data_IF_490236007174
#
_entry.id   IF_490236007174
#
_cell.length_a   1.000
_cell.length_b   1.000
_cell.length_c   1.000
_cell.angle_alpha   90.00
_cell.angle_beta   90.00
_cell.angle_gamma   90.00
#
_symmetry.space_group_name_H-M   'P 1'
#
loop_
_entity.id
_entity.type
_entity.pdbx_description
1 polymer ?
#
# COMPACT_ATOMS: atom_id res chain seq x y z
N UNK A 1 -47.36 -19.02 43.09
CA UNK A 1 -47.62 -18.14 41.96
C UNK A 1 -46.11 -17.69 42.04
N UNK A 2 -45.40 -18.02 40.54
CA UNK A 2 -43.87 -17.67 40.79
C UNK A 2 -43.82 -16.17 40.33
N UNK A 3 -42.62 -15.18 40.81
CA UNK A 3 -42.37 -14.08 40.22
C UNK A 3 -41.43 -14.20 38.93
N UNK A 4 -41.65 -13.18 37.79
CA UNK A 4 -40.74 -13.43 36.48
C UNK A 4 -39.88 -12.88 36.58
N UNK A 5 -38.18 -13.52 36.30
CA UNK A 5 -37.17 -12.84 36.02
C UNK A 5 -37.10 -11.32 35.31
N UNK A 6 -36.43 -10.61 35.39
CA UNK A 6 -36.54 -9.38 34.56
C UNK A 6 -34.73 -9.15 34.71
N UNK A 7 -34.36 -9.97 33.75
CA UNK A 7 -32.73 -9.62 33.37
C UNK A 7 -32.34 -8.10 32.14
N UNK A 8 -31.99 -7.32 32.51
CA UNK A 8 -31.73 -5.53 31.90
C UNK A 8 -30.38 -6.18 31.33
N UNK A 9 -30.34 -6.55 30.25
CA UNK A 9 -29.02 -6.23 29.33
C UNK A 9 -28.71 -4.80 28.95
N UNK A 10 -27.92 -4.27 29.12
CA UNK A 10 -27.42 -2.95 28.70
C UNK A 10 -26.33 -3.32 27.49
N UNK A 11 -26.74 -2.80 26.34
CA UNK A 11 -26.03 -2.33 25.45
C UNK A 11 -25.08 -1.43 25.79
N UNK A 12 -23.29 -1.37 26.25
CA UNK A 12 -23.03 -0.52 26.50
C UNK A 12 -22.40 0.05 24.70
N UNK A 13 -22.76 0.61 23.50
CA UNK A 13 -21.63 1.27 22.66
C UNK A 13 -20.42 1.91 22.97
N UNK A 14 -19.34 1.55 22.64
CA UNK A 14 -18.17 2.49 23.08
C UNK A 14 -18.05 3.03 21.22
N UNK A 15 -17.48 4.20 21.51
CA UNK A 15 -17.07 4.98 20.45
C UNK A 15 -15.67 4.45 19.65
N UNK A 16 -15.74 4.50 18.21
CA UNK A 16 -14.26 4.04 17.68
C UNK A 16 -13.86 5.59 17.65
N UNK A 17 -12.68 5.43 18.59
CA UNK A 17 -11.30 6.41 18.57
C UNK A 17 -10.53 6.30 17.20
N UNK A 18 -10.49 6.47 16.41
CA UNK A 18 -10.22 6.82 15.06
C UNK A 18 -9.00 7.81 15.32
N UNK A 19 -7.42 7.28 15.42
CA UNK A 19 -6.08 7.60 15.20
C UNK A 19 -5.71 7.79 14.13
N UNK A 20 -5.48 9.37 14.32
CA UNK A 20 -4.46 9.99 13.38
C UNK A 20 -3.24 9.84 13.76
N UNK A 21 -2.40 9.39 12.90
CA UNK A 21 -0.87 9.75 13.07
C UNK A 21 -0.46 10.24 11.91
N UNK A 22 -0.21 11.15 11.99
CA UNK A 22 0.69 12.19 10.96
C UNK A 22 2.26 12.14 10.83
N UNK A 23 2.97 11.31 9.98
CA UNK A 23 4.44 11.21 9.67
C UNK A 23 4.91 10.71 8.42
N UNK A 24 5.32 11.42 7.38
CA UNK A 24 6.96 11.28 6.85
C UNK A 24 6.80 11.12 5.28
N UNK A 25 6.01 12.22 4.75
CA UNK A 25 6.61 12.59 3.70
C UNK A 25 7.91 12.35 2.27
N UNK A 26 8.48 12.31 3.12
CA UNK A 26 10.37 12.70 3.27
C UNK A 26 11.15 11.65 2.66
N UNK A 27 10.40 10.49 3.67
CA UNK A 27 11.60 9.56 3.71
C UNK A 27 11.43 8.50 2.43
N UNK A 28 10.29 8.50 1.16
CA UNK A 28 9.85 7.13 0.45
C UNK A 28 10.66 7.73 -0.65
N UNK A 29 11.59 9.31 -1.15
CA UNK A 29 11.88 9.18 -2.39
C UNK A 29 13.44 8.75 -2.36
N UNK A 30 13.92 8.99 -0.73
CA UNK A 30 15.56 8.10 -0.78
C UNK A 30 15.39 6.72 -1.01
N UNK A 31 15.07 5.90 -0.36
CA UNK A 31 14.29 4.35 -0.43
C UNK A 31 13.98 4.10 -1.86
N UNK A 32 13.45 4.88 -2.92
CA UNK A 32 13.46 4.53 -4.25
C UNK A 32 14.78 4.40 -5.19
N UNK A 33 15.52 5.41 -4.56
CA UNK A 33 16.68 5.97 -5.10
C UNK A 33 17.61 4.97 -4.77
N UNK A 34 17.30 4.54 -3.78
CA UNK A 34 18.94 3.43 -3.58
C UNK A 34 18.63 1.91 -4.04
N UNK A 35 17.56 1.71 -4.28
CA UNK A 35 17.23 0.17 -5.31
C UNK A 35 17.69 0.64 -7.00
N UNK A 36 17.73 1.44 -7.06
CA UNK A 36 18.15 2.29 -9.19
C UNK A 36 20.27 2.37 -8.27
N UNK A 37 20.59 2.72 -8.20
CA UNK A 37 21.65 2.86 -7.61
C UNK A 37 22.79 1.19 -7.50
N UNK A 38 22.40 0.44 -6.22
CA UNK A 38 22.58 -0.69 -6.35
C UNK A 38 22.21 -1.67 -7.60
N UNK A 39 21.19 -1.84 -8.35
CA UNK A 39 20.87 -2.45 -8.91
C UNK A 39 22.00 -1.92 -10.39
N UNK A 40 22.40 -0.27 -10.90
CA UNK A 40 23.40 0.36 -11.49
C UNK A 40 24.44 -0.33 -11.25
N UNK A 41 25.09 -0.20 -10.03
CA UNK A 41 26.25 -0.68 -9.29
C UNK A 41 26.66 -1.82 -9.62
N UNK A 42 25.70 -3.06 -9.42
CA UNK A 42 25.74 -4.63 -9.91
C UNK A 42 26.06 -4.54 -11.30
N UNK A 43 25.38 -3.88 -12.81
CA UNK A 43 25.44 -3.98 -13.36
C UNK A 43 26.57 -3.73 -14.29
N UNK A 44 27.11 -2.44 -13.29
CA UNK A 44 28.45 -1.94 -13.65
C UNK A 44 29.47 -2.60 -13.39
N UNK A 45 29.52 -3.54 -12.17
CA UNK A 45 30.59 -4.59 -12.22
C UNK A 45 30.45 -5.49 -12.82
N UNK A 46 29.45 -6.11 -13.77
CA UNK A 46 29.14 -7.34 -14.52
C UNK A 46 30.05 -6.85 -15.85
N UNK A 47 29.73 -5.80 -16.62
CA UNK A 47 30.36 -5.16 -17.43
C UNK A 47 31.96 -4.85 -17.50
N UNK A 48 32.71 -4.93 -16.05
CA UNK A 48 33.94 -4.63 -16.29
C UNK A 48 34.85 -5.91 -17.01
N UNK A 49 34.14 -7.04 -16.43
CA UNK A 49 34.95 -8.13 -16.55
C UNK A 49 34.96 -8.42 -18.04
N UNK A 50 34.45 -7.79 -18.76
CA UNK A 50 34.65 -7.56 -20.27
C UNK A 50 35.52 -7.06 -21.28
N UNK A 51 36.63 -7.41 -21.39
CA UNK A 51 37.97 -5.99 -21.72
C UNK A 51 37.47 -5.52 -23.14
N UNK A 52 37.31 -4.14 -22.97
CA UNK A 52 38.03 -2.76 -23.80
C UNK A 52 36.77 -2.51 -24.90
N UNK A 53 35.32 -2.21 -24.46
CA UNK A 53 34.69 -1.02 -25.45
C UNK A 53 33.05 -0.86 -24.17
N UNK A 54 32.90 0.34 -24.03
CA UNK A 54 31.65 0.52 -23.63
C UNK A 54 30.81 0.43 -24.53
N UNK A 55 29.83 -0.76 -24.02
CA UNK A 55 28.83 -0.92 -25.06
C UNK A 55 27.83 0.20 -25.32
N UNK A 56 27.01 0.78 -26.73
CA UNK A 56 26.36 1.23 -26.82
C UNK A 56 24.96 1.65 -26.17
N UNK A 57 24.64 0.55 -25.29
CA UNK A 57 23.63 0.21 -24.43
C UNK A 57 24.01 1.44 -23.51
N UNK A 58 25.18 1.08 -22.93
CA UNK A 58 25.42 1.48 -21.78
C UNK A 58 25.96 3.17 -21.74
N UNK A 59 26.08 3.64 -23.14
CA UNK A 59 26.31 4.70 -23.34
C UNK A 59 24.93 5.10 -23.64
N UNK A 60 23.52 4.48 -24.13
CA UNK A 60 22.57 4.96 -23.77
C UNK A 60 21.85 5.37 -22.54
N UNK A 61 21.78 4.38 -21.89
CA UNK A 61 21.68 4.47 -20.34
C UNK A 61 22.17 5.38 -19.47
N UNK A 62 22.96 5.85 -19.71
CA UNK A 62 23.88 7.09 -19.31
C UNK A 62 23.38 8.44 -19.60
N UNK A 63 22.42 8.48 -21.00
CA UNK A 63 22.11 9.77 -21.53
C UNK A 63 20.44 9.55 -20.27
N UNK A 64 19.58 8.85 -20.94
CA UNK A 64 18.24 8.58 -20.26
C UNK A 64 18.68 9.45 -19.06
N UNK A 65 19.66 8.58 -17.81
CA UNK A 65 20.12 8.49 -16.31
C UNK A 65 20.28 10.48 -16.24
N UNK A 66 21.15 11.01 -17.22
CA UNK A 66 21.27 12.64 -17.43
C UNK A 66 20.27 13.17 -17.35
N UNK A 67 19.27 12.80 -18.34
CA UNK A 67 18.80 13.73 -18.78
C UNK A 67 17.16 13.75 -17.48
N UNK A 68 17.15 12.63 -17.23
CA UNK A 68 16.43 12.43 -15.67
C UNK A 68 16.59 13.48 -14.61
N UNK A 69 18.25 13.65 -14.48
CA UNK A 69 18.58 14.09 -13.29
C UNK A 69 18.73 15.84 -13.46
N UNK A 70 18.66 15.88 -15.10
CA UNK A 70 18.63 17.46 -15.42
C UNK A 70 16.90 18.06 -15.01
N UNK A 71 16.17 17.13 -15.41
CA UNK A 71 14.82 16.99 -15.26
C UNK A 71 14.36 17.49 -13.68
N UNK A 72 15.11 16.85 -12.45
CA UNK A 72 14.97 17.10 -11.15
C UNK A 72 15.39 18.26 -10.89
N UNK A 73 16.49 18.44 -11.36
CA UNK A 73 17.22 19.81 -11.28
C UNK A 73 16.38 21.16 -11.01
N UNK A 74 15.89 20.95 -12.55
CA UNK A 74 14.89 22.12 -13.37
C UNK A 74 13.35 22.38 -12.52
N UNK A 75 13.08 21.11 -12.00
CA UNK A 75 11.78 21.26 -10.81
C UNK A 75 11.74 22.26 -9.81
N UNK A 76 12.96 22.22 -9.34
CA UNK A 76 13.59 22.65 -7.98
C UNK A 76 13.15 24.47 -8.06
N UNK A 77 13.11 25.17 -8.83
CA UNK A 77 12.94 26.54 -9.28
C UNK A 77 10.84 27.12 -9.11
N UNK A 78 9.97 26.05 -9.09
CA UNK A 78 8.83 26.60 -8.78
C UNK A 78 8.74 26.85 -7.69
N UNK A 79 8.00 27.87 -6.71
CA UNK A 79 7.39 28.35 -5.70
C UNK A 79 6.37 26.83 -5.34
N UNK A 80 7.04 26.50 -4.25
CA UNK A 80 6.21 25.36 -3.44
C UNK A 80 4.88 25.44 -2.93
N UNK A 81 3.56 25.55 -3.84
CA UNK A 81 2.80 26.01 -3.95
C UNK A 81 2.32 24.56 -2.34
N UNK A 82 1.80 24.99 -1.67
CA UNK A 82 1.32 23.80 -0.47
C UNK A 82 0.33 22.57 -0.82
N UNK A 83 1.32 21.48 -1.27
CA UNK A 83 0.88 20.63 -1.59
C UNK A 83 -0.59 20.44 -0.82
N UNK A 84 -1.49 20.00 -1.03
CA UNK A 84 -2.89 19.77 -0.80
C UNK A 84 -2.67 18.30 -0.20
N UNK A 85 -2.81 18.76 1.42
CA UNK A 85 -2.62 17.03 2.43
C UNK A 85 -4.06 16.32 1.57
N UNK A 86 -3.23 14.98 0.87
CA UNK A 86 -3.83 14.11 0.13
C UNK A 86 -4.47 12.94 1.20
N UNK A 87 -4.85 13.68 1.96
CA UNK A 87 -5.51 13.02 2.82
C UNK A 87 -6.61 12.36 2.47
N UNK A 88 -6.69 10.85 2.14
CA UNK A 88 -8.47 10.40 2.08
C UNK A 88 -9.13 10.82 2.55
N UNK A 89 -10.60 11.90 2.11
CA UNK A 89 -11.63 12.23 2.12
C UNK A 89 -12.19 11.45 2.92
N UNK A 90 -12.59 12.06 4.58
CA UNK A 90 -13.46 10.85 5.28
C UNK A 90 -14.59 10.67 4.50
N UNK A 91 -15.54 11.28 3.53
CA UNK A 91 -16.57 11.18 2.76
C UNK A 91 -16.58 10.23 1.44
N UNK A 92 -15.33 9.68 1.38
CA UNK A 92 -15.24 8.59 0.45
C UNK A 92 -15.46 7.44 0.67
N UNK A 93 -16.53 6.07 0.15
CA UNK A 93 -16.60 4.78 0.79
C UNK A 93 -15.20 4.21 0.45
N UNK A 94 -15.08 3.61 1.83
CA UNK A 94 -14.11 2.41 1.66
C UNK A 94 -14.33 1.30 0.54
N UNK A 95 -13.43 1.20 -0.28
CA UNK A 95 -13.36 0.01 -1.51
C UNK A 95 -12.96 -1.22 -1.12
N UNK A 96 -13.87 -2.27 -1.13
CA UNK A 96 -13.39 -3.65 -1.27
C UNK A 96 -11.82 -3.57 -2.45
N UNK A 97 -11.00 -4.45 -1.57
CA UNK A 97 -9.73 -4.36 -2.57
C UNK A 97 -9.72 -4.74 -4.30
N UNK A 98 -10.72 -6.53 -4.07
CA UNK A 98 -10.90 -6.90 -5.26
C UNK A 98 -11.60 -5.95 -6.11
N UNK A 99 -12.51 -5.53 -6.22
CA UNK A 99 -13.72 -4.21 -6.40
C UNK A 99 -12.61 -2.72 -6.88
N UNK A 100 -11.97 -2.43 -6.13
CA UNK A 100 -11.24 -1.56 -6.56
C UNK A 100 -10.06 -1.97 -7.61
N UNK A 101 -9.28 -3.02 -7.76
CA UNK A 101 -8.67 -3.93 -8.51
C UNK A 101 -9.50 -3.98 -10.24
N UNK A 102 -10.56 -4.73 -9.96
CA UNK A 102 -11.59 -4.81 -11.28
C UNK A 102 -12.10 -3.05 -11.76
N UNK A 103 -12.78 -2.60 -10.74
CA UNK A 103 -13.10 -1.58 -11.96
C UNK A 103 -12.26 -0.40 -11.66
N UNK A 104 -10.91 -0.13 -11.69
CA UNK A 104 -10.45 0.92 -11.47
C UNK A 104 -9.29 0.68 -11.81
N UNK A 105 -7.91 -0.50 -11.27
CA UNK A 105 -6.70 -1.19 -11.10
C UNK A 105 -6.10 0.16 -10.25
N UNK A 106 -5.38 -1.11 -9.49
CA UNK A 106 -4.80 -0.34 -8.01
C UNK A 106 -3.36 -0.35 -9.06
N UNK A 107 -2.90 0.82 -8.59
CA UNK A 107 -1.54 1.49 -8.85
C UNK A 107 -0.38 0.95 -7.69
N UNK A 108 -0.85 1.27 -6.93
CA UNK A 108 -0.08 0.83 -5.35
C UNK A 108 -0.70 0.58 -4.15
N UNK A 109 -0.49 0.40 -3.17
CA UNK A 109 -0.87 -0.43 -1.98
C UNK A 109 0.39 0.95 -1.02
N UNK A 110 -0.36 1.48 -0.37
CA UNK A 110 0.56 2.67 0.95
C UNK A 110 0.14 2.46 2.07
N UNK A 111 -0.19 3.34 2.96
CA UNK A 111 -0.23 3.57 4.07
C UNK A 111 -1.64 2.51 5.23
N UNK A 112 -1.09 2.09 6.40
CA UNK A 112 -1.83 1.77 6.78
C UNK A 112 -2.63 2.53 8.12
N UNK A 113 -4.16 2.37 7.90
CA UNK A 113 -5.34 2.76 8.52
C UNK A 113 -5.71 2.19 9.97
N UNK A 114 -5.01 0.69 9.87
CA UNK A 114 -5.94 0.05 11.16
C UNK A 114 -6.94 -1.19 10.78
N UNK A 115 -7.90 -0.77 11.38
CA UNK A 115 -8.80 -2.60 11.16
C UNK A 115 -10.20 -1.97 11.34
N UNK A 116 -11.40 -2.46 10.50
CA UNK A 116 -12.65 -2.32 10.13
C UNK A 116 -12.60 -3.95 10.57
N UNK A 117 -14.24 -3.20 10.84
CA UNK A 117 -15.42 -4.77 11.00
C UNK A 117 -16.48 -4.53 10.28
N UNK A 118 -16.35 -5.73 9.59
CA UNK A 118 -17.85 -5.31 8.18
C UNK A 118 -18.50 -6.63 8.64
N UNK A 119 -19.55 -6.72 8.79
CA UNK A 119 -20.86 -7.80 8.74
C UNK A 119 -19.78 -9.33 9.56
N UNK A 120 -18.95 -8.98 10.61
CA UNK A 120 -18.40 -9.45 11.77
C UNK A 120 -17.06 -9.96 11.14
N UNK A 121 -16.51 -9.52 10.06
CA UNK A 121 -15.08 -10.43 9.08
C UNK A 121 -14.23 -8.47 10.20
N UNK A 122 -12.92 -9.09 10.10
CA UNK A 122 -12.06 -8.25 10.43
C UNK A 122 -11.29 -8.12 8.80
N UNK A 123 -11.34 -6.66 8.50
CA UNK A 123 -10.58 -5.83 7.12
C UNK A 123 -10.00 -5.08 7.79
N UNK A 124 -8.26 -5.22 7.16
CA UNK A 124 -7.19 -4.59 7.49
C UNK A 124 -7.65 -3.41 6.16
N UNK A 125 -7.33 -2.21 7.29
CA UNK A 125 -7.18 -0.97 5.78
C UNK A 125 -6.21 -0.15 5.43
N UNK A 126 -6.05 0.10 4.07
CA UNK A 126 -4.76 0.74 3.74
C UNK A 126 -5.59 1.89 2.69
N UNK A 127 -4.53 2.61 2.54
CA UNK A 127 -4.42 3.81 1.73
C UNK A 127 -3.80 3.20 -0.10
N UNK A 128 -4.86 3.37 -1.01
CA UNK A 128 -4.09 2.58 -1.77
C UNK A 128 -4.64 4.21 -3.10
N UNK A 129 -3.46 3.87 -4.07
CA UNK A 129 -3.91 4.94 -5.54
C UNK A 129 -4.23 3.81 -6.85
N UNK A 130 -5.31 4.45 -7.15
CA UNK A 130 -6.15 4.02 -8.62
C UNK A 130 -5.33 4.42 -9.80
N UNK A 131 -5.23 3.55 -10.71
CA UNK A 131 -4.77 3.56 -12.05
C UNK A 131 -5.57 4.76 -12.67
N UNK A 132 -7.30 4.73 -12.84
CA UNK A 132 -8.13 5.02 -13.24
C UNK A 132 -8.32 6.47 -12.79
N UNK A 133 -8.04 6.82 -11.43
CA UNK A 133 -8.56 7.97 -10.60
C UNK A 133 -6.98 8.16 -9.43
N UNK A 134 -6.16 8.39 -11.07
CA UNK A 134 -5.06 8.54 -10.41
C UNK A 134 -5.03 9.84 -9.37
N UNK A 135 -5.62 11.04 -9.37
CA UNK A 135 -5.44 12.41 -8.46
C UNK A 135 -5.60 12.25 -7.22
N UNK A 136 -6.34 10.82 -6.87
CA UNK A 136 -6.32 10.99 -5.20
C UNK A 136 -6.37 9.72 -4.29
N UNK A 137 -6.04 9.47 -3.52
CA UNK A 137 -5.80 8.17 -2.41
C UNK A 137 -7.16 7.61 -1.72
N UNK A 138 -7.24 6.25 -1.78
CA UNK A 138 -8.58 5.62 -1.76
C UNK A 138 -7.97 4.72 -0.48
N UNK A 139 -9.17 4.90 0.28
CA UNK A 139 -9.18 3.59 1.52
C UNK A 139 -9.64 2.66 0.68
N UNK A 140 -8.92 1.30 1.03
CA UNK A 140 -9.13 -0.13 0.53
C UNK A 140 -9.38 -0.78 1.74
N UNK A 141 -10.11 -1.56 2.05
CA UNK A 141 -10.30 -2.81 2.58
C UNK A 141 -9.77 -3.83 2.33
N UNK A 142 -9.33 -4.67 3.18
CA UNK A 142 -8.72 -5.79 2.55
C UNK A 142 -8.90 -6.76 3.75
N UNK A 143 -9.77 -8.14 3.20
CA UNK A 143 -9.96 -9.33 4.27
C UNK A 143 -9.45 -10.37 4.38
N UNK A 144 -9.01 -11.20 5.36
CA UNK A 144 -8.15 -12.10 5.21
C UNK A 144 -7.87 -13.08 4.65
N UNK A 145 -8.88 -13.39 3.85
CA UNK A 145 -9.53 -14.31 2.33
C UNK A 145 -10.01 -13.14 1.69
N UNK A 146 -9.42 -13.19 0.52
CA UNK A 146 -9.76 -12.31 -0.41
C UNK A 146 -10.04 -13.35 -2.01
N UNK A 147 -11.34 -13.71 -2.20
CA UNK A 147 -12.02 -14.19 -3.30
C UNK A 147 -12.35 -13.20 -4.67
N UNK A 148 -10.86 -13.51 -5.21
CA UNK A 148 -10.91 -12.71 -6.11
C UNK A 148 -11.06 -13.48 -7.86
N UNK A 149 -12.30 -14.32 -7.96
CA UNK A 149 -12.63 -15.46 -9.36
C UNK A 149 -13.08 -14.51 -10.60
N UNK A 150 -13.46 -13.41 -10.48
CA UNK A 150 -13.40 -12.05 -11.41
C UNK A 150 -12.44 -11.80 -11.73
N UNK A 151 -11.41 -11.88 -11.14
CA UNK A 151 -9.62 -11.43 -11.90
C UNK A 151 -8.98 -12.07 -12.50
N UNK A 152 -7.72 -11.48 -13.68
CA UNK A 152 -7.36 -12.79 -14.70
C UNK A 152 -6.25 -12.86 -13.56
N UNK A 153 -5.82 -14.24 -13.93
CA UNK A 153 -4.71 -15.02 -13.27
C UNK A 153 -3.51 -14.28 -13.27
N UNK A 154 -3.15 -12.96 -14.07
CA UNK A 154 -2.16 -12.08 -13.93
C UNK A 154 -2.57 -10.94 -13.13
N UNK A 155 -3.55 -10.70 -12.95
CA UNK A 155 -3.96 -9.73 -12.33
C UNK A 155 -4.08 -10.04 -11.12
N UNK A 156 -4.48 -11.37 -10.49
CA UNK A 156 -4.66 -11.95 -9.19
C UNK A 156 -2.68 -12.04 -8.75
N UNK A 157 -1.85 -12.45 -9.41
CA UNK A 157 -0.95 -12.46 -8.72
C UNK A 157 0.39 -11.02 -8.83
N UNK A 158 -0.21 -9.99 -9.53
CA UNK A 158 0.00 -9.04 -9.21
C UNK A 158 -0.34 -8.07 -7.80
N UNK A 159 -1.85 -8.54 -7.73
CA UNK A 159 -2.61 -8.03 -6.37
C UNK A 159 -2.12 -8.68 -5.14
N UNK A 160 -1.44 -10.11 -5.26
CA UNK A 160 -0.52 -11.33 -4.23
C UNK A 160 0.73 -10.36 -3.54
N UNK A 161 1.29 -9.90 -4.82
CA UNK A 161 2.67 -9.05 -5.01
C UNK A 161 2.27 -7.88 -4.37
N UNK A 162 1.16 -6.89 -4.42
CA UNK A 162 1.23 -5.90 -3.57
C UNK A 162 0.66 -5.78 -2.71
N UNK A 163 -0.10 -6.99 -2.08
CA UNK A 163 -0.11 -7.00 -0.80
C UNK A 163 0.28 -7.39 0.22
N UNK A 164 1.05 -8.53 -0.35
CA UNK A 164 2.57 -8.96 0.25
C UNK A 164 3.56 -7.70 0.68
N UNK A 165 3.42 -6.87 -0.23
CA UNK A 165 4.64 -5.93 -0.08
C UNK A 165 3.98 -4.13 0.95
N UNK A 166 2.57 -4.54 1.56
CA UNK A 166 1.81 -4.15 2.05
C UNK A 166 1.35 -4.55 3.13
N UNK A 167 1.92 -5.82 2.91
CA UNK A 167 2.06 -6.40 4.82
C UNK A 167 3.54 -6.44 5.02
N UNK A 168 4.52 -6.28 4.37
CA UNK A 168 6.04 -5.75 4.76
C UNK A 168 5.89 -4.46 5.46
N UNK A 169 4.78 -3.69 4.55
CA UNK A 169 5.32 -1.86 5.02
C UNK A 169 4.26 -2.00 6.30
N UNK A 170 3.81 -2.24 6.58
CA UNK A 170 3.13 -2.53 8.05
C UNK A 170 4.40 -3.27 9.32
N UNK A 171 4.72 -2.09 10.35
CA UNK A 171 5.70 -1.63 11.04
C UNK A 171 5.61 -3.30 12.22
N UNK A 172 5.96 -3.53 12.57
CA UNK A 172 6.38 -4.75 13.33
C UNK A 172 5.19 -4.72 14.98
N UNK A 173 5.42 -3.40 15.57
CA UNK A 173 4.72 -3.51 16.16
C UNK A 173 3.25 -3.16 16.44
N UNK A 174 2.49 -2.79 15.41
CA UNK A 174 1.23 -2.99 15.14
C UNK A 174 1.24 -4.09 14.91
N UNK A 175 1.51 -5.22 13.81
CA UNK A 175 1.46 -6.77 13.62
C UNK A 175 1.58 -6.88 15.34
N UNK A 176 1.72 -6.53 15.92
CA UNK A 176 1.99 -7.26 17.32
C UNK A 176 0.81 -6.48 18.48
N UNK A 177 0.67 -5.65 18.24
CA UNK A 177 -0.76 -5.27 18.60
C UNK A 177 -1.95 -5.93 17.93
N UNK A 178 -2.12 -6.27 16.62
CA UNK A 178 -3.47 -6.76 16.04
C UNK A 178 -3.21 -8.05 16.80
N UNK A 179 -2.07 -8.85 16.78
CA UNK A 179 -2.05 -10.38 17.16
C UNK A 179 -2.42 -10.12 18.62
N UNK A 180 -1.64 -9.45 19.80
CA UNK A 180 -2.60 -9.63 20.80
C UNK A 180 -4.33 -9.25 20.96
N UNK A 181 -4.59 -8.20 20.26
CA UNK A 181 -6.02 -7.47 20.04
C UNK A 181 -7.08 -8.62 19.34
N UNK A 182 -6.77 -9.07 18.45
CA UNK A 182 -7.74 -9.33 17.61
C UNK A 182 -7.20 -10.96 17.02
N UNK A 183 -6.10 -11.37 17.39
CA UNK A 183 -5.43 -12.77 17.24
C UNK A 183 -4.92 -13.03 15.70
N UNK A 184 -4.79 -11.56 14.56
CA UNK A 184 -4.48 -11.74 13.61
C UNK A 184 -2.89 -11.76 13.74
N UNK A 185 -2.56 -12.48 12.84
CA UNK A 185 -1.03 -13.14 11.95
C UNK A 185 -0.65 -12.70 10.39
N UNK A 186 0.14 -12.08 10.57
CA UNK A 186 0.96 -11.47 9.38
C UNK A 186 0.69 -12.93 8.38
N UNK A 187 1.50 -13.84 8.75
CA UNK A 187 1.33 -14.95 7.94
C UNK A 187 -0.04 -15.65 6.88
N UNK A 188 -1.08 -15.21 8.26
CA UNK A 188 -2.39 -15.99 7.89
C UNK A 188 -3.40 -14.73 6.89
N UNK A 189 -2.91 -13.74 6.41
CA UNK A 189 -3.36 -12.57 6.17
C UNK A 189 -3.36 -12.35 4.83
N UNK A 190 -4.31 -11.79 3.93
CA UNK A 190 -4.01 -11.63 2.71
C UNK A 190 -4.20 -12.91 1.53
N UNK A 191 -4.45 -13.74 2.39
CA UNK A 191 -4.84 -14.97 1.20
C UNK A 191 -5.57 -14.46 -0.06
N UNK A 192 -5.23 -14.23 -0.85
CA UNK A 192 -5.95 -14.62 -2.63
C UNK A 192 -6.28 -15.78 -3.42
N UNK A 193 -7.62 -15.82 -2.77
CA UNK A 193 -8.26 -17.55 -3.36
C UNK A 193 -8.20 -17.47 -4.86
N UNK A 194 -8.33 -18.64 -5.51
CA UNK A 194 -8.28 -18.58 -7.05
C UNK A 194 -10.20 -18.90 -7.30
N UNK A 195 -10.33 -19.64 -6.24
CA UNK A 195 -11.93 -20.08 -5.76
C UNK A 195 -12.74 -19.06 -5.58
#
# INVERSE_FOLDING_TARGET
MPALSGVLTAIWHRPVHLFSMLSSGVKFAWANMFYFTNLLESWKASSSASGGGQSPAFQATNEIISNYQSMMIKSNSGKMEDTASCKPSSADPIQDVVAAEMNFGISYIRDYHGIEITEGQFCILFTARLQRLPDKLYLISCPQLIHAPNLTSDNRELLRVRLDAAADSIRKEEWDKLKSRYDIVKKEWFIVSDE
#
